data_IF_220154458002
#
_entry.id   IF_220154458002
#
_cell.length_a   1.000
_cell.length_b   1.000
_cell.length_c   1.000
_cell.angle_alpha   90.00
_cell.angle_beta   90.00
_cell.angle_gamma   90.00
#
_symmetry.space_group_name_H-M   'P 1'
#
loop_
_entity.id
_entity.type
_entity.pdbx_description
1 polymer ?
#
# COMPACT_ATOMS: atom_id res chain seq x y z
N UNK A 1 -53.41 60.41 -2.38
CA UNK A 1 -54.15 59.59 -3.29
C UNK A 1 -53.91 59.99 -4.79
N UNK A 2 -52.52 59.63 -5.41
CA UNK A 2 -52.29 59.92 -6.30
C UNK A 2 -51.11 58.92 -7.18
N UNK A 3 -50.06 58.53 -7.89
CA UNK A 3 -50.96 58.36 -9.48
C UNK A 3 -50.07 56.91 -9.41
N UNK A 4 -50.55 55.92 -9.79
CA UNK A 4 -50.93 55.60 -11.68
C UNK A 4 -49.21 54.57 -12.05
N UNK A 5 -49.30 53.61 -12.48
CA UNK A 5 -48.69 52.83 -12.94
C UNK A 5 -47.84 53.44 -14.61
N UNK A 6 -46.57 53.30 -14.87
CA UNK A 6 -45.95 53.29 -16.04
C UNK A 6 -44.93 52.47 -16.17
N UNK A 7 -44.74 51.05 -16.70
CA UNK A 7 -44.80 50.81 -18.11
C UNK A 7 -43.47 50.12 -18.36
N UNK A 8 -42.89 49.04 -19.05
CA UNK A 8 -42.08 48.47 -20.26
C UNK A 8 -40.79 49.33 -19.96
N UNK A 9 -40.38 48.32 -20.01
CA UNK A 9 -39.06 47.75 -21.44
C UNK A 9 -38.08 46.66 -21.05
N UNK A 10 -38.80 46.24 -22.51
CA UNK A 10 -38.28 44.74 -22.93
C UNK A 10 -36.96 44.85 -23.31
N UNK A 11 -36.31 44.02 -23.57
CA UNK A 11 -35.35 43.39 -24.64
C UNK A 11 -33.47 43.64 -24.28
N UNK A 12 -32.82 43.31 -23.93
CA UNK A 12 -31.31 43.08 -23.72
C UNK A 12 -30.73 41.54 -24.23
N UNK A 13 -30.21 41.94 -25.41
CA UNK A 13 -29.34 40.97 -26.26
C UNK A 13 -28.42 39.76 -25.88
N UNK A 14 -28.41 38.83 -26.10
CA UNK A 14 -27.36 38.04 -26.34
C UNK A 14 -25.88 37.45 -25.43
N UNK A 15 -25.85 36.26 -24.48
CA UNK A 15 -24.37 35.78 -24.47
C UNK A 15 -24.44 34.57 -24.23
N UNK A 16 -23.80 33.82 -25.40
CA UNK A 16 -23.24 33.25 -24.82
C UNK A 16 -23.35 31.59 -24.02
N UNK A 17 -23.87 30.88 -24.95
CA UNK A 17 -23.70 29.04 -24.68
C UNK A 17 -22.49 28.80 -24.59
N UNK A 18 -21.87 28.70 -23.49
CA UNK A 18 -20.65 27.85 -22.82
C UNK A 18 -20.77 26.57 -23.08
N UNK A 19 -20.11 25.55 -23.66
CA UNK A 19 -20.02 23.94 -23.66
C UNK A 19 -18.78 24.10 -23.05
N UNK A 20 -18.98 23.57 -21.79
CA UNK A 20 -18.08 22.88 -21.29
C UNK A 20 -18.03 21.58 -21.45
N UNK A 21 -16.57 21.00 -22.54
CA UNK A 21 -16.26 20.16 -22.99
C UNK A 21 -15.97 19.35 -21.49
N UNK A 22 -16.19 18.14 -21.67
CA UNK A 22 -16.25 17.06 -20.44
C UNK A 22 -15.77 16.20 -20.96
N UNK A 23 -14.54 15.64 -21.38
CA UNK A 23 -13.84 14.19 -21.28
C UNK A 23 -12.72 14.35 -20.86
N UNK A 24 -12.78 13.46 -19.27
CA UNK A 24 -11.39 13.15 -17.99
C UNK A 24 -10.69 12.26 -18.71
N UNK A 25 -9.46 11.98 -19.58
CA UNK A 25 -8.80 10.83 -19.15
C UNK A 25 -7.51 11.65 -18.62
N UNK A 26 -7.07 11.87 -17.61
CA UNK A 26 -5.56 11.76 -16.88
C UNK A 26 -5.52 10.37 -16.92
N UNK A 27 -4.42 9.47 -17.55
CA UNK A 27 -4.03 8.63 -17.27
C UNK A 27 -3.18 8.64 -15.58
N UNK A 28 -4.20 8.77 -15.08
CA UNK A 28 -3.35 8.18 -13.43
C UNK A 28 -2.38 6.78 -13.92
N UNK A 29 -1.62 6.86 -14.22
CA UNK A 29 -0.41 6.03 -13.86
C UNK A 29 0.15 6.94 -12.70
N UNK A 30 -0.42 6.11 -11.64
CA UNK A 30 0.73 6.50 -10.34
C UNK A 30 1.55 5.86 -10.27
N UNK A 31 2.89 5.82 -10.72
CA UNK A 31 4.07 5.84 -10.49
C UNK A 31 4.39 5.64 -8.70
N UNK A 32 4.36 4.85 -7.98
CA UNK A 32 4.67 4.39 -7.00
C UNK A 32 5.58 5.19 -6.61
N UNK A 33 5.94 6.40 -5.76
CA UNK A 33 7.28 6.72 -5.55
C UNK A 33 8.58 5.89 -5.25
N UNK A 34 9.95 5.51 -5.67
CA UNK A 34 10.82 4.84 -5.63
C UNK A 34 11.56 5.25 -4.44
N UNK A 35 10.69 5.60 -3.47
CA UNK A 35 11.62 6.01 -1.99
C UNK A 35 10.46 6.90 -1.15
N UNK A 36 9.38 6.52 -1.13
CA UNK A 36 8.52 6.34 0.01
C UNK A 36 9.40 5.66 1.02
N UNK A 37 9.63 6.45 2.17
CA UNK A 37 11.06 5.83 2.89
C UNK A 37 9.88 5.24 3.59
N UNK A 38 10.87 3.83 3.81
CA UNK A 38 10.22 2.72 5.13
C UNK A 38 9.16 3.25 6.21
N UNK A 39 8.82 4.46 6.65
CA UNK A 39 7.95 4.79 7.16
C UNK A 39 6.56 4.84 6.72
N UNK A 40 6.48 5.05 5.54
CA UNK A 40 5.34 5.33 4.86
C UNK A 40 4.22 4.02 4.05
N UNK A 41 4.71 2.94 4.20
CA UNK A 41 4.24 1.83 3.59
C UNK A 41 3.66 1.28 4.98
N UNK A 42 4.53 0.96 5.85
CA UNK A 42 4.42 0.46 6.88
C UNK A 42 2.89 0.72 7.70
N UNK A 43 3.07 2.27 7.75
CA UNK A 43 2.48 2.92 8.99
C UNK A 43 0.94 2.91 7.93
N UNK A 44 1.00 2.79 6.60
CA UNK A 44 -0.12 2.63 5.84
C UNK A 44 -0.90 1.38 6.30
N UNK A 45 -0.08 0.06 6.13
CA UNK A 45 -0.39 -1.21 6.23
C UNK A 45 -0.97 -0.99 7.53
N UNK A 46 0.01 -0.92 8.74
CA UNK A 46 -0.72 -0.60 10.06
C UNK A 46 -1.84 0.09 10.40
N UNK A 47 -2.16 1.01 9.69
CA UNK A 47 -2.97 1.86 9.73
C UNK A 47 -4.52 1.33 9.12
N UNK A 48 -4.10 0.65 7.84
CA UNK A 48 -5.53 -0.59 7.54
C UNK A 48 -5.50 -1.97 8.29
N UNK A 49 -4.43 -2.79 8.66
CA UNK A 49 -5.25 -3.65 9.21
C UNK A 49 -4.71 -3.85 11.38
N UNK A 50 -4.58 -2.57 11.58
CA UNK A 50 -4.16 -2.35 12.91
C UNK A 50 -2.84 -2.99 13.26
N UNK A 51 -1.66 -2.26 14.29
CA UNK A 51 -0.53 -3.06 14.92
C UNK A 51 -0.68 -3.60 16.41
N UNK A 52 0.97 -4.04 16.68
CA UNK A 52 0.48 -4.38 18.17
C UNK A 52 1.89 -3.70 18.26
N UNK A 53 2.19 -3.58 19.68
CA UNK A 53 3.68 -3.50 20.18
C UNK A 53 4.33 -4.76 20.63
N UNK A 54 5.53 -4.81 19.83
CA UNK A 54 6.57 -5.81 20.31
C UNK A 54 7.70 -5.28 20.62
N UNK A 55 8.62 -5.67 21.28
CA UNK A 55 10.18 -5.08 21.59
C UNK A 55 10.20 -3.72 21.48
N UNK A 56 9.00 -2.94 21.57
CA UNK A 56 8.96 -1.38 21.29
C UNK A 56 8.75 -0.93 20.13
N UNK A 57 8.38 -2.05 19.08
CA UNK A 57 8.33 -1.50 17.77
C UNK A 57 6.62 -1.81 17.58
N UNK A 58 6.26 -1.10 16.74
CA UNK A 58 4.29 -1.10 16.13
C UNK A 58 4.78 -2.64 14.93
N UNK A 59 4.36 -3.35 14.89
CA UNK A 59 4.33 -4.48 14.27
C UNK A 59 2.54 -4.85 13.41
N UNK A 60 2.09 -5.32 12.24
CA UNK A 60 1.42 -5.32 11.51
C UNK A 60 1.09 -6.68 12.11
N UNK A 61 -0.46 -6.85 12.03
CA UNK A 61 -1.44 -7.84 12.81
C UNK A 61 -1.87 -8.26 12.04
N UNK A 62 -1.75 -7.92 10.24
CA UNK A 62 -2.37 -8.62 8.94
C UNK A 62 -1.96 -10.22 9.11
N UNK A 63 -2.62 -10.75 8.29
CA UNK A 63 -2.12 -12.24 8.26
C UNK A 63 -2.10 -12.31 6.93
N UNK A 64 -0.75 -12.36 6.00
CA UNK A 64 -0.19 -12.69 4.78
C UNK A 64 -0.25 -13.97 4.06
N UNK A 65 -0.95 -14.56 2.73
CA UNK A 65 -0.01 -15.62 2.46
C UNK A 65 -0.52 -15.34 0.87
N UNK A 66 -0.42 -16.43 -0.08
CA UNK A 66 -0.54 -16.76 -1.76
C UNK A 66 -1.78 -15.91 -1.84
N UNK A 67 -1.44 -14.74 -2.91
CA UNK A 67 -2.55 -14.11 -3.60
C UNK A 67 -3.22 -12.66 -2.15
N UNK A 68 -2.63 -12.18 -1.44
CA UNK A 68 -2.51 -11.28 -0.80
C UNK A 68 -1.51 -9.91 -1.73
N UNK A 69 -2.37 -9.10 -1.98
CA UNK A 69 -1.78 -7.95 -2.21
C UNK A 69 -1.55 -6.39 -1.58
N UNK A 70 -0.81 -5.65 -2.25
CA UNK A 70 -0.38 -4.46 -1.59
C UNK A 70 0.80 -3.83 -0.58
N UNK A 71 0.01 -2.62 0.10
CA UNK A 71 1.09 -2.16 0.72
C UNK A 71 2.10 -3.45 1.42
N UNK A 72 1.02 -3.66 2.35
CA UNK A 72 1.46 -4.76 3.32
C UNK A 72 2.37 -6.23 2.75
N UNK A 73 1.93 -6.37 1.65
CA UNK A 73 3.17 -7.35 1.15
C UNK A 73 3.82 -6.73 0.60
N UNK A 74 4.73 -5.59 -0.01
CA UNK A 74 5.22 -4.67 0.08
C UNK A 74 6.64 -4.60 1.23
N UNK A 75 5.56 -4.50 1.92
CA UNK A 75 6.99 -4.43 3.38
C UNK A 75 7.41 -5.90 3.78
N UNK A 76 6.25 -6.73 3.50
CA UNK A 76 7.04 -8.23 3.63
C UNK A 76 8.34 -8.85 3.15
N UNK A 77 7.81 -8.30 1.70
CA UNK A 77 9.18 -8.62 0.73
C UNK A 77 10.55 -8.29 0.74
N UNK A 78 10.41 -6.41 1.33
CA UNK A 78 11.35 -5.97 1.62
C UNK A 78 12.12 -6.12 2.87
N UNK A 79 11.10 -6.41 3.86
CA UNK A 79 11.86 -6.90 5.19
C UNK A 79 12.51 -8.96 4.51
N UNK A 80 12.07 -9.18 4.14
CA UNK A 80 12.76 -11.13 3.40
C UNK A 80 13.98 -10.45 2.45
N UNK A 81 13.82 -9.37 1.94
CA UNK A 81 15.46 -9.26 1.00
C UNK A 81 16.11 -8.70 1.96
N UNK A 82 15.83 -7.98 3.30
CA UNK A 82 16.81 -7.24 4.11
C UNK A 82 17.16 -9.06 5.10
N UNK A 83 17.01 -10.07 5.21
CA UNK A 83 16.80 -10.64 5.96
C UNK A 83 17.67 -12.14 5.15
N UNK A 84 17.90 -11.44 3.68
CA UNK A 84 18.28 -12.34 2.81
C UNK A 84 18.14 -13.73 2.75
N UNK A 85 16.31 -13.84 2.36
CA UNK A 85 15.64 -14.87 2.13
C UNK A 85 15.43 -14.83 0.65
N UNK A 86 15.48 -13.86 -0.12
CA UNK A 86 15.66 -13.49 -1.26
C UNK A 86 16.59 -13.97 -2.30
N UNK A 87 16.86 -15.31 -3.25
CA UNK A 87 17.52 -15.25 -4.54
C UNK A 87 17.91 -14.33 -5.21
N UNK A 88 19.28 -13.98 -5.79
CA UNK A 88 19.67 -12.56 -6.47
C UNK A 88 18.77 -12.96 -8.40
N UNK A 89 18.20 -14.44 -8.48
CA UNK A 89 17.48 -14.56 -9.42
C UNK A 89 16.10 -13.56 -9.14
N UNK A 90 16.08 -13.73 -8.26
CA UNK A 90 14.71 -12.71 -8.00
C UNK A 90 14.58 -11.58 -7.94
N UNK A 91 15.65 -11.25 -8.23
CA UNK A 91 15.86 -9.61 -7.99
C UNK A 91 16.74 -8.88 -9.96
N UNK A 92 16.37 -7.70 -10.12
CA UNK A 92 15.34 -6.38 -9.69
C UNK A 92 13.78 -6.91 -10.01
N UNK A 93 13.18 -6.47 -8.64
CA UNK A 93 11.44 -7.00 -8.74
C UNK A 93 10.82 -7.59 -7.68
N UNK A 94 11.82 -8.04 -6.94
CA UNK A 94 10.68 -8.50 -5.94
C UNK A 94 9.62 -8.36 -5.43
N UNK A 95 9.84 -6.90 -4.89
CA UNK A 95 9.18 -6.35 -4.26
C UNK A 95 8.07 -5.46 -5.27
N UNK A 96 6.88 -6.25 -5.43
CA UNK A 96 6.16 -5.97 -6.57
C UNK A 96 4.63 -6.03 -5.72
N UNK A 97 4.58 -6.02 -4.27
CA UNK A 97 3.59 -6.18 -3.83
C UNK A 97 2.52 -7.44 -3.92
N UNK A 98 3.04 -8.55 -4.58
CA UNK A 98 1.89 -9.14 -4.83
C UNK A 98 2.50 -10.37 -4.37
N UNK A 99 2.00 -11.52 -3.65
CA UNK A 99 2.20 -12.64 -3.17
C UNK A 99 2.26 -13.36 -3.88
N UNK A 100 2.91 -13.64 -4.75
CA UNK A 100 2.86 -14.89 -5.60
C UNK A 100 4.20 -15.93 -5.56
N UNK A 101 4.60 -16.95 -5.85
CA UNK A 101 5.39 -17.98 -5.83
C UNK A 101 6.38 -17.69 -5.02
N UNK A 102 6.84 -16.24 -5.28
CA UNK A 102 8.46 -15.72 -5.55
C UNK A 102 7.96 -15.58 -3.60
N UNK A 103 7.13 -15.06 -3.31
CA UNK A 103 7.12 -14.38 -2.03
C UNK A 103 7.02 -15.20 -1.24
N UNK A 104 6.32 -16.39 -1.45
CA UNK A 104 5.83 -17.54 -0.94
C UNK A 104 7.18 -18.68 -0.64
N UNK A 105 7.88 -18.68 -1.57
CA UNK A 105 9.46 -19.46 -1.84
C UNK A 105 10.08 -18.64 -0.56
N UNK A 106 10.21 -17.33 -0.70
CA UNK A 106 11.39 -17.00 0.13
C UNK A 106 10.55 -16.55 1.60
N UNK A 107 9.42 -16.79 2.07
CA UNK A 107 9.14 -16.93 3.34
C UNK A 107 8.83 -18.03 3.95
N UNK A 108 8.63 -19.21 2.95
CA UNK A 108 9.16 -20.70 3.60
C UNK A 108 10.60 -20.66 4.04
N UNK A 109 11.46 -20.33 3.16
CA UNK A 109 12.98 -20.10 3.15
C UNK A 109 13.34 -19.90 4.45
N UNK A 110 12.63 -18.16 4.98
CA UNK A 110 13.27 -17.55 6.39
C UNK A 110 12.42 -18.07 7.17
N UNK A 111 11.35 -18.48 7.28
CA UNK A 111 10.58 -19.32 8.52
C UNK A 111 11.91 -20.63 8.53
N UNK A 112 11.90 -21.60 7.36
CA UNK A 112 12.91 -22.46 8.01
C UNK A 112 14.05 -22.15 8.55
N UNK A 113 14.55 -21.18 8.29
CA UNK A 113 16.15 -20.40 8.82
C UNK A 113 15.87 -20.32 9.52
N UNK A 114 15.55 -19.65 10.54
CA UNK A 114 14.96 -18.87 11.07
C UNK A 114 14.36 -19.66 12.93
N UNK A 115 14.01 -21.10 12.35
CA UNK A 115 12.78 -21.89 13.34
C UNK A 115 11.94 -21.37 13.98
N UNK A 116 11.04 -20.59 12.89
CA UNK A 116 9.84 -19.52 13.62
C UNK A 116 8.98 -20.57 14.15
N UNK A 117 8.10 -20.11 14.85
CA UNK A 117 7.37 -20.83 15.67
C UNK A 117 6.05 -21.27 14.41
N UNK A 118 5.78 -22.39 14.72
CA UNK A 118 4.60 -22.90 13.96
C UNK A 118 5.28 -23.52 12.53
N UNK A 119 6.33 -23.04 12.06
CA UNK A 119 6.68 -24.00 11.23
C UNK A 119 6.67 -23.20 10.03
N UNK A 120 7.82 -23.83 8.73
CA UNK A 120 7.35 -23.24 7.40
C UNK A 120 6.49 -23.27 6.38
N UNK A 121 5.14 -22.91 7.04
CA UNK A 121 4.04 -22.85 6.38
C UNK A 121 4.24 -21.83 4.76
N UNK A 122 4.46 -21.05 5.10
CA UNK A 122 4.17 -19.81 3.86
C UNK A 122 3.19 -18.65 4.16
N UNK A 123 2.56 -19.02 5.60
CA UNK A 123 1.91 -18.44 6.32
C UNK A 123 2.69 -16.86 6.92
N UNK A 124 2.26 -15.42 6.70
CA UNK A 124 3.25 -14.50 7.48
C UNK A 124 1.73 -14.17 8.52
N UNK A 125 1.88 -14.92 9.71
CA UNK A 125 1.53 -14.22 10.83
C UNK A 125 1.82 -13.81 11.95
N UNK A 126 1.00 -13.44 13.24
CA UNK A 126 2.48 -13.05 14.23
C UNK A 126 3.35 -13.35 14.43
N UNK A 127 4.04 -14.48 14.66
CA UNK A 127 5.41 -15.05 14.87
C UNK A 127 5.97 -14.49 13.73
N UNK A 128 5.73 -14.78 12.44
CA UNK A 128 6.61 -14.68 11.24
C UNK A 128 6.70 -13.04 11.38
N UNK A 129 6.31 -12.18 11.56
CA UNK A 129 6.28 -10.69 11.87
C UNK A 129 7.22 -10.32 13.14
N UNK A 130 6.70 -11.01 14.11
CA UNK A 130 7.71 -10.89 15.21
C UNK A 130 9.19 -11.46 14.90
N UNK A 131 9.33 -12.14 14.17
CA UNK A 131 10.97 -12.37 13.21
C UNK A 131 11.58 -12.03 12.60
N UNK A 132 10.50 -11.21 12.02
CA UNK A 132 11.71 -10.72 10.80
C UNK A 132 11.98 -8.86 11.86
N UNK A 133 11.07 -8.45 12.26
CA UNK A 133 10.96 -7.39 13.05
C UNK A 133 12.41 -7.45 13.64
N UNK A 134 12.85 -8.74 15.01
CA UNK A 134 13.79 -8.81 15.79
C UNK A 134 14.87 -9.29 15.57
N UNK A 135 15.09 -9.84 13.88
CA UNK A 135 16.07 -10.21 12.82
C UNK A 135 16.53 -8.58 12.41
N UNK A 136 15.92 -7.82 11.89
CA UNK A 136 16.34 -6.90 11.13
C UNK A 136 16.29 -5.62 11.94
N UNK A 137 16.34 -5.82 13.19
CA UNK A 137 16.61 -4.30 14.14
C UNK A 137 17.41 -4.67 15.36
N UNK A 138 17.98 -6.33 15.39
CA UNK A 138 18.82 -6.49 16.44
C UNK A 138 20.00 -6.94 16.49
N UNK A 139 19.98 -7.50 14.75
CA UNK A 139 21.33 -8.28 14.26
C UNK A 139 22.52 -7.46 13.92
#
# INVERSE_FOLDING_TARGET
>A
MARTDRASLRGRSAAVACVLAAAAALAGGSAAPASAGWDGELRTCEAQYGSERYLGWDIPTVVLARGSTGVCVRELQEELVEAGAVTGTDQPGFVDGDFGPKTYAAVVAYQSRYAVPGGADGVVGRNTWHSLIAHVYYE
#
